data_IF_439660811807
#
_entry.id   IF_439660811807
#
_cell.length_a   1.000
_cell.length_b   1.000
_cell.length_c   1.000
_cell.angle_alpha   90.00
_cell.angle_beta   90.00
_cell.angle_gamma   90.00
#
_symmetry.space_group_name_H-M   'P 1'
#
loop_
_entity.id
_entity.type
_entity.pdbx_description
1 polymer ?
#
# COMPACT_ATOMS: atom_id res chain seq x y z
N UNK A 1 -26.14 -12.52 25.20
CA UNK A 1 -26.80 -12.31 23.12
C UNK A 1 -27.99 -10.64 23.33
N UNK A 2 -28.90 -10.90 24.02
CA UNK A 2 -29.98 -9.32 23.55
C UNK A 2 -29.24 -7.64 23.53
N UNK A 3 -28.15 -7.59 24.78
CA UNK A 3 -27.65 -6.61 24.25
C UNK A 3 -26.92 -6.14 23.45
N UNK A 4 -26.09 -7.05 22.88
CA UNK A 4 -25.26 -6.97 21.96
C UNK A 4 -26.26 -6.80 20.37
N UNK A 5 -26.78 -8.10 20.27
CA UNK A 5 -27.76 -7.62 19.28
C UNK A 5 -29.10 -5.81 19.21
N UNK A 6 -29.17 -5.59 20.17
CA UNK A 6 -29.54 -4.28 20.39
C UNK A 6 -28.22 -2.82 20.04
N UNK A 7 -27.44 -3.48 20.31
CA UNK A 7 -25.98 -2.18 19.89
C UNK A 7 -25.97 -2.38 18.66
N UNK A 8 -25.76 -3.21 17.99
CA UNK A 8 -26.11 -3.29 16.35
C UNK A 8 -26.98 -2.98 16.06
N UNK A 9 -28.33 -3.24 16.39
CA UNK A 9 -29.18 -2.57 15.72
C UNK A 9 -29.48 -1.26 15.64
N UNK A 10 -29.21 -0.18 16.93
CA UNK A 10 -28.72 0.63 17.29
C UNK A 10 -28.04 1.85 16.28
N UNK A 11 -26.62 0.54 16.24
CA UNK A 11 -25.88 1.45 15.24
C UNK A 11 -26.01 1.57 13.38
N UNK A 12 -26.66 0.33 12.63
CA UNK A 12 -27.34 0.25 11.72
C UNK A 12 -28.57 1.19 11.34
N UNK A 13 -29.18 1.42 12.73
CA UNK A 13 -30.47 2.74 12.25
C UNK A 13 -29.97 4.10 12.69
N UNK A 14 -28.64 4.47 13.04
CA UNK A 14 -27.78 5.84 13.10
C UNK A 14 -27.67 5.79 11.54
N UNK A 15 -28.56 7.40 11.17
CA UNK A 15 -28.22 8.14 9.68
C UNK A 15 -27.15 8.20 9.57
N UNK A 16 -26.65 8.89 10.09
CA UNK A 16 -25.03 9.09 9.84
C UNK A 16 -23.89 7.31 10.02
N UNK A 17 -24.29 6.59 10.34
CA UNK A 17 -23.53 5.45 10.27
C UNK A 17 -24.03 4.61 8.79
N UNK A 18 -25.09 4.68 8.35
CA UNK A 18 -25.98 4.45 6.99
C UNK A 18 -25.32 4.73 5.80
N UNK A 19 -24.91 6.47 6.25
CA UNK A 19 -23.98 7.53 4.86
C UNK A 19 -22.90 7.27 4.90
N UNK A 20 -22.25 6.95 5.57
CA UNK A 20 -21.14 6.50 5.93
C UNK A 20 -20.47 4.65 5.40
N UNK A 21 -21.65 3.78 5.60
CA UNK A 21 -21.26 2.52 5.16
C UNK A 21 -21.83 2.78 3.15
N UNK A 22 -22.76 3.24 3.43
CA UNK A 22 -23.07 3.71 1.88
C UNK A 22 -21.58 4.77 1.06
N UNK A 23 -20.90 5.27 1.57
CA UNK A 23 -19.90 5.77 1.10
C UNK A 23 -18.93 5.10 0.97
N UNK A 24 -18.80 4.34 1.70
CA UNK A 24 -17.14 3.31 1.84
C UNK A 24 -17.79 2.62 0.53
N UNK A 25 -18.94 1.95 0.18
CA UNK A 25 -19.44 0.70 -0.78
C UNK A 25 -19.37 1.71 -1.97
N UNK A 26 -19.89 2.75 -2.04
CA UNK A 26 -19.92 3.35 -3.46
C UNK A 26 -17.91 3.98 -3.62
N UNK A 27 -17.22 3.93 -2.74
CA UNK A 27 -15.70 4.28 -3.09
C UNK A 27 -15.08 3.15 -3.52
N UNK A 28 -15.56 1.79 -3.12
CA UNK A 28 -15.22 0.90 -3.96
C UNK A 28 -15.09 0.90 -5.44
N UNK A 29 -16.16 0.66 -6.02
CA UNK A 29 -16.07 0.82 -7.77
C UNK A 29 -15.24 2.25 -8.62
N UNK A 30 -15.87 3.29 -7.48
CA UNK A 30 -15.12 4.56 -8.32
C UNK A 30 -13.78 4.24 -8.22
N UNK A 31 -12.88 4.07 -6.81
CA UNK A 31 -11.63 3.93 -6.66
C UNK A 31 -10.88 2.88 -7.73
N UNK A 32 -11.30 1.74 -7.86
CA UNK A 32 -11.35 0.54 -8.79
C UNK A 32 -10.74 0.85 -9.83
N UNK A 33 -11.76 1.77 -10.45
CA UNK A 33 -11.65 2.26 -11.82
C UNK A 33 -11.01 2.75 -12.56
N UNK A 34 -10.36 3.74 -11.25
CA UNK A 34 -8.88 5.31 -11.67
C UNK A 34 -8.00 4.64 -12.35
N UNK A 35 -7.22 3.63 -11.60
CA UNK A 35 -5.69 3.25 -12.21
C UNK A 35 -6.07 2.64 -13.60
N UNK A 36 -7.11 1.62 -14.23
CA UNK A 36 -6.75 1.50 -15.29
C UNK A 36 -7.80 2.55 -16.57
N UNK A 37 -8.02 3.32 -15.72
CA UNK A 37 -8.39 4.59 -16.88
C UNK A 37 -7.22 5.53 -17.29
N UNK A 38 -6.05 5.57 -16.46
CA UNK A 38 -5.10 6.40 -17.06
C UNK A 38 -4.43 5.59 -18.25
N UNK A 39 -4.24 4.52 -17.78
CA UNK A 39 -4.02 3.53 -19.13
C UNK A 39 -4.07 4.15 -20.56
N UNK A 40 -3.03 5.04 -21.35
CA UNK A 40 -3.03 5.23 -22.73
C UNK A 40 -2.28 4.71 -23.38
N UNK A 41 -2.68 4.08 -24.92
CA UNK A 41 -1.86 3.82 -25.88
C UNK A 41 -1.97 4.61 -27.19
N UNK A 42 -1.09 4.80 -27.60
CA UNK A 42 -0.99 5.64 -29.40
C UNK A 42 -0.96 4.68 -30.24
N UNK A 43 -1.77 4.57 -30.92
CA UNK A 43 -1.27 3.42 -32.27
C UNK A 43 -1.38 4.90 -33.77
N UNK A 44 -0.33 4.02 -35.05
CA UNK A 44 -1.08 4.95 -36.04
C UNK A 44 -2.26 3.99 -36.81
N UNK A 45 -2.99 4.64 -37.53
CA UNK A 45 -4.48 4.24 -38.17
C UNK A 45 -4.19 4.23 -40.00
N UNK A 46 -4.71 3.07 -40.44
CA UNK A 46 -4.17 2.91 -41.87
C UNK A 46 -4.25 4.07 -42.66
N UNK A 47 -4.87 5.24 -42.16
CA UNK A 47 -4.80 6.29 -42.82
C UNK A 47 -3.24 6.98 -42.43
N UNK A 48 -2.45 6.92 -41.30
CA UNK A 48 -1.24 7.12 -40.53
C UNK A 48 -1.12 8.06 -39.99
N UNK A 49 -2.18 8.52 -39.03
CA UNK A 49 -3.01 9.48 -38.16
C UNK A 49 -2.78 8.66 -37.08
N UNK A 50 -2.41 9.46 -35.76
CA UNK A 50 -1.89 8.86 -34.59
C UNK A 50 -3.32 9.10 -33.86
N UNK A 51 -3.66 7.15 -33.58
CA UNK A 51 -4.88 7.44 -32.47
C UNK A 51 -4.67 6.96 -31.33
N UNK A 52 -4.93 7.99 -30.27
CA UNK A 52 -4.70 7.23 -28.63
C UNK A 52 -6.09 6.83 -28.14
N UNK A 53 -6.28 5.55 -27.58
CA UNK A 53 -7.08 5.29 -26.82
C UNK A 53 -6.35 4.65 -25.36
N UNK A 54 -7.99 4.34 -24.48
CA UNK A 54 -7.76 4.86 -23.23
C UNK A 54 -8.28 3.90 -22.38
N UNK A 55 -7.99 3.64 -20.93
CA UNK A 55 -8.11 2.58 -20.34
C UNK A 55 -7.90 1.05 -21.07
N UNK A 56 -9.02 0.30 -20.69
CA UNK A 56 -9.35 -0.79 -20.67
C UNK A 56 -8.66 -1.34 -22.35
N UNK A 57 -9.31 -0.65 -23.23
CA UNK A 57 -8.60 -0.58 -24.62
C UNK A 57 -7.51 -0.52 -24.56
N UNK A 58 -6.46 0.41 -23.94
CA UNK A 58 -5.19 0.82 -23.82
C UNK A 58 -4.41 -0.87 -23.45
N UNK A 59 -5.11 -0.93 -22.23
CA UNK A 59 -4.13 -2.00 -21.89
C UNK A 59 -4.66 -3.80 -22.76
N UNK A 60 -5.30 -3.81 -23.45
CA UNK A 60 -5.67 -4.76 -24.31
C UNK A 60 -4.68 -4.82 -25.45
N UNK A 61 -4.19 -3.71 -26.20
CA UNK A 61 -3.27 -3.30 -27.35
C UNK A 61 -1.99 -3.23 -26.47
N UNK A 62 -1.50 -3.27 -25.17
CA UNK A 62 -0.38 -3.13 -24.29
C UNK A 62 -0.01 -4.81 -24.36
N UNK A 63 -0.92 -5.49 -23.83
CA UNK A 63 -0.66 -7.02 -23.58
C UNK A 63 -0.83 -7.91 -25.39
N UNK A 64 -1.66 -7.42 -26.05
CA UNK A 64 -1.00 -7.43 -27.25
C UNK A 64 0.16 -7.44 -27.80
N UNK A 65 0.90 -6.24 -27.59
CA UNK A 65 2.72 -5.54 -28.13
C UNK A 65 3.62 -6.70 -27.28
N UNK A 66 2.67 -6.76 -25.68
CA UNK A 66 3.81 -7.25 -24.73
C UNK A 66 4.30 -8.98 -24.71
N UNK A 67 3.59 -10.10 -25.85
CA UNK A 67 3.62 -11.26 -26.06
C UNK A 67 4.48 -11.77 -25.81
N UNK A 68 6.09 -11.67 -26.82
CA UNK A 68 6.98 -11.83 -26.50
C UNK A 68 8.16 -12.28 -25.18
N UNK A 69 7.76 -10.93 -24.47
CA UNK A 69 8.38 -10.50 -22.97
C UNK A 69 7.49 -10.95 -21.96
N UNK A 70 6.27 -11.58 -22.03
CA UNK A 70 5.27 -12.24 -20.99
C UNK A 70 6.00 -13.71 -20.25
N UNK A 71 5.66 -13.64 -19.06
CA UNK A 71 6.66 -15.13 -18.71
C UNK A 71 7.43 -14.55 -17.78
N UNK A 72 8.70 -15.58 -17.82
CA UNK A 72 10.26 -15.56 -16.94
C UNK A 72 10.71 -14.37 -18.07
N UNK A 73 11.41 -13.39 -17.30
CA UNK A 73 12.59 -12.53 -17.76
C UNK A 73 14.02 -13.53 -17.47
N UNK A 74 14.31 -14.36 -18.57
CA UNK A 74 15.65 -14.47 -18.76
C UNK A 74 16.97 -13.88 -19.30
N UNK A 75 17.87 -13.95 -19.01
CA UNK A 75 19.10 -13.33 -19.23
C UNK A 75 19.16 -13.13 -20.97
N UNK A 76 18.61 -14.65 -21.48
CA UNK A 76 18.12 -13.75 -23.25
C UNK A 76 17.10 -13.33 -23.42
N UNK A 77 15.97 -12.88 -22.75
CA UNK A 77 14.99 -11.81 -22.56
C UNK A 77 15.54 -10.00 -22.18
N UNK A 78 16.31 -10.36 -21.65
CA UNK A 78 17.04 -8.95 -21.02
C UNK A 78 18.04 -8.40 -22.21
N UNK A 79 18.88 -9.53 -22.92
CA UNK A 79 19.51 -9.18 -24.19
C UNK A 79 18.46 -8.22 -25.26
N UNK A 80 18.11 -9.50 -25.32
CA UNK A 80 16.94 -9.02 -26.63
C UNK A 80 15.98 -8.01 -26.47
N UNK A 81 15.49 -7.44 -25.37
CA UNK A 81 14.71 -5.87 -24.55
C UNK A 81 15.95 -4.87 -24.53
N UNK A 82 17.19 -5.40 -24.65
CA UNK A 82 18.55 -4.62 -24.43
C UNK A 82 19.05 -4.27 -26.42
N UNK A 83 18.86 -5.00 -27.01
CA UNK A 83 18.57 -5.21 -28.49
C UNK A 83 18.13 -4.69 -29.22
N UNK A 84 16.57 -4.52 -29.15
CA UNK A 84 15.33 -3.72 -29.60
C UNK A 84 15.59 -2.41 -29.35
N UNK A 85 15.94 -1.82 -27.63
CA UNK A 85 15.96 -0.50 -28.00
C UNK A 85 17.38 0.30 -28.92
N UNK A 86 18.14 -0.65 -28.55
CA UNK A 86 19.64 -0.31 -29.43
C UNK A 86 18.92 -0.21 -31.26
N UNK A 87 18.29 -1.00 -31.37
CA UNK A 87 17.67 -0.95 -32.77
C UNK A 87 16.70 -0.17 -32.97
N UNK A 88 16.31 0.69 -32.06
CA UNK A 88 15.04 2.18 -32.09
C UNK A 88 15.65 2.94 -31.78
N UNK A 89 16.90 2.78 -31.27
CA UNK A 89 17.74 4.52 -31.11
C UNK A 89 18.63 4.33 -31.95
N UNK A 90 18.96 3.55 -32.84
CA UNK A 90 20.00 3.39 -34.00
C UNK A 90 18.94 3.93 -35.28
N UNK A 91 17.44 4.07 -35.42
CA UNK A 91 16.89 4.69 -36.25
C UNK A 91 16.78 6.05 -36.37
N UNK A 92 17.22 6.81 -35.55
CA UNK A 92 16.78 8.01 -35.32
C UNK A 92 18.92 8.75 -35.35
N UNK A 93 19.18 9.49 -36.14
CA UNK A 93 20.10 10.18 -36.37
C UNK A 93 20.83 11.03 -35.28
N UNK A 94 22.44 10.40 -34.96
CA UNK A 94 22.80 10.86 -33.94
C UNK A 94 22.50 10.03 -32.15
N UNK A 95 21.52 8.77 -32.08
CA UNK A 95 20.84 8.27 -31.19
C UNK A 95 19.97 9.38 -30.73
N UNK A 96 18.94 8.98 -29.50
CA UNK A 96 18.16 9.06 -28.62
C UNK A 96 19.21 10.19 -27.06
N UNK A 97 19.62 11.23 -27.04
CA UNK A 97 20.36 11.07 -25.83
C UNK A 97 19.49 12.14 -24.72
N UNK A 98 18.09 12.35 -25.02
CA UNK A 98 17.01 12.18 -24.04
C UNK A 98 16.15 11.50 -23.86
N UNK A 99 16.59 10.02 -24.39
CA UNK A 99 16.02 8.87 -24.62
C UNK A 99 14.44 9.09 -25.07
N UNK A 100 13.41 8.28 -24.50
CA UNK A 100 11.87 8.36 -24.57
C UNK A 100 11.31 10.17 -24.58
N UNK A 101 12.09 10.53 -23.86
CA UNK A 101 11.62 12.53 -24.01
C UNK A 101 12.02 13.21 -25.17
N UNK A 102 12.72 12.31 -25.94
CA UNK A 102 13.48 13.15 -27.74
C UNK A 102 12.23 13.79 -28.34
N UNK A 103 12.10 14.93 -28.37
CA UNK A 103 11.33 15.39 -29.45
C UNK A 103 10.91 14.62 -30.85
N UNK A 104 11.31 13.92 -31.27
CA UNK A 104 11.97 12.92 -32.56
C UNK A 104 11.25 11.97 -32.43
N UNK A 105 10.90 11.29 -31.24
CA UNK A 105 9.80 9.87 -30.80
C UNK A 105 8.76 10.52 -30.57
N UNK A 106 7.91 9.76 -31.46
CA UNK A 106 5.92 10.06 -31.51
C UNK A 106 5.91 8.75 -30.31
N UNK A 107 4.53 9.69 -29.83
CA UNK A 107 3.77 8.29 -29.09
C UNK A 107 3.81 7.29 -29.36
N UNK A 108 3.25 6.93 -30.84
CA UNK A 108 2.40 6.00 -31.58
C UNK A 108 4.80 5.24 -31.59
N UNK A 109 5.20 5.71 -32.18
CA UNK A 109 6.42 4.70 -32.26
C UNK A 109 7.29 4.31 -30.84
N UNK A 110 6.45 4.91 -30.02
CA UNK A 110 7.04 4.50 -28.79
C UNK A 110 6.29 3.32 -28.32
N UNK A 111 5.02 3.58 -28.33
CA UNK A 111 4.06 2.57 -28.11
C UNK A 111 4.63 1.08 -28.99
N UNK A 112 4.44 1.25 -29.73
CA UNK A 112 4.47 0.19 -31.14
C UNK A 112 5.97 -0.30 -31.27
N UNK A 113 6.91 0.53 -30.89
CA UNK A 113 8.27 -0.13 -30.95
C UNK A 113 9.01 -0.84 -29.64
N UNK A 114 8.52 0.17 -28.21
CA UNK A 114 9.48 -0.28 -27.48
C UNK A 114 9.14 -0.08 -26.00
N UNK A 115 7.62 0.01 -26.04
CA UNK A 115 6.69 0.23 -24.53
C UNK A 115 6.98 -1.40 -23.86
N UNK A 116 6.95 -2.33 -24.54
CA UNK A 116 7.16 -3.36 -24.40
C UNK A 116 8.17 -3.74 -23.61
N UNK A 117 9.49 -3.33 -23.79
CA UNK A 117 10.83 -3.07 -22.88
C UNK A 117 11.03 -2.11 -21.97
N UNK A 118 10.56 -1.47 -21.97
CA UNK A 118 10.37 -0.02 -21.36
C UNK A 118 10.42 -0.57 -20.10
N UNK A 119 9.79 -1.51 -19.32
CA UNK A 119 9.84 -1.58 -18.08
C UNK A 119 10.93 -2.59 -17.12
N UNK A 120 11.15 -3.18 -18.45
CA UNK A 120 12.68 -3.99 -18.06
C UNK A 120 14.05 -3.14 -18.23
N UNK A 121 13.69 -2.36 -18.96
CA UNK A 121 14.76 -1.79 -18.98
C UNK A 121 15.14 -0.88 -17.80
N UNK A 122 13.63 -0.22 -17.73
CA UNK A 122 13.96 0.78 -16.15
C UNK A 122 14.34 -0.22 -15.00
N UNK A 123 14.26 -1.66 -15.18
CA UNK A 123 14.32 -2.11 -13.68
C UNK A 123 16.20 -2.94 -14.03
N UNK A 124 16.70 -2.74 -14.93
CA UNK A 124 17.80 -2.78 -15.68
C UNK A 124 18.37 -1.69 -15.09
N UNK A 125 18.04 -0.31 -15.71
CA UNK A 125 19.05 0.76 -15.09
C UNK A 125 18.91 1.08 -13.52
N UNK A 126 17.54 0.78 -13.04
CA UNK A 126 17.64 0.87 -11.42
C UNK A 126 18.17 -0.04 -10.72
N UNK A 127 18.88 -1.16 -11.23
CA UNK A 127 20.00 -1.90 -10.72
C UNK A 127 21.53 -1.37 -10.77
N UNK A 128 21.80 -1.23 -11.73
CA UNK A 128 23.04 -0.89 -11.96
C UNK A 128 22.69 1.18 -11.13
N UNK A 129 21.87 1.82 -10.76
CA UNK A 129 22.19 2.91 -10.09
C UNK A 129 23.10 3.01 -9.56
N UNK A 130 23.31 4.51 -9.31
CA UNK A 130 24.70 4.41 -7.81
C UNK A 130 23.67 4.95 -6.51
N UNK A 131 23.91 4.22 -5.93
CA UNK A 131 22.99 4.17 -4.47
C UNK A 131 23.04 5.59 -3.94
N UNK A 132 24.70 6.18 -3.81
CA UNK A 132 24.33 7.41 -3.34
C UNK A 132 23.73 8.68 -3.77
N UNK A 133 24.03 8.66 -5.20
CA UNK A 133 23.25 9.49 -5.81
C UNK A 133 21.74 9.37 -6.33
N UNK A 134 21.40 8.26 -6.17
CA UNK A 134 20.29 7.58 -7.12
C UNK A 134 20.44 7.88 -8.40
N UNK A 135 21.44 7.81 -9.30
CA UNK A 135 21.79 8.48 -10.65
C UNK A 135 22.08 6.77 -11.55
N UNK A 136 20.60 6.43 -12.11
CA UNK A 136 20.85 5.65 -13.32
C UNK A 136 21.47 5.71 -14.31
N UNK A 137 22.15 4.74 -14.62
CA UNK A 137 22.70 4.71 -16.00
C UNK A 137 21.52 4.80 -17.31
N UNK A 138 21.07 5.65 -18.42
CA UNK A 138 20.86 5.69 -19.80
C UNK A 138 20.38 4.46 -19.71
N UNK A 139 19.42 4.34 -20.41
CA UNK A 139 19.28 2.94 -21.26
C UNK A 139 20.05 2.24 -22.48
N UNK A 140 20.86 3.91 -22.93
CA UNK A 140 22.16 3.58 -23.93
C UNK A 140 22.69 3.13 -23.30
N UNK A 141 23.48 3.43 -22.10
CA UNK A 141 24.58 3.12 -21.95
C UNK A 141 24.83 1.35 -21.28
N UNK A 142 23.28 1.13 -20.98
CA UNK A 142 23.50 -0.32 -20.79
C UNK A 142 23.82 -1.20 -22.00
N UNK A 143 25.11 -2.23 -20.99
CA UNK A 143 26.14 -3.04 -21.84
C UNK A 143 25.34 -4.67 -21.73
N UNK A 144 25.73 -5.50 -22.57
CA UNK A 144 25.58 -6.91 -23.01
C UNK A 144 25.79 -7.39 -21.46
N UNK A 145 27.42 -6.93 -20.57
CA UNK A 145 27.62 -7.46 -19.39
C UNK A 145 26.39 -7.21 -18.48
N UNK A 146 25.94 -5.96 -18.33
CA UNK A 146 25.30 -5.44 -17.06
C UNK A 146 23.46 -6.40 -17.42
N UNK A 147 23.78 -6.77 -18.55
CA UNK A 147 21.99 -7.62 -18.66
C UNK A 147 22.07 -8.80 -18.73
N UNK A 148 23.67 -9.64 -18.38
CA UNK A 148 23.85 -10.89 -17.90
C UNK A 148 23.93 -10.94 -16.39
N UNK A 149 24.70 -9.64 -16.11
CA UNK A 149 25.07 -9.73 -14.76
C UNK A 149 23.49 -8.90 -13.82
N UNK A 150 22.56 -8.66 -14.67
CA UNK A 150 21.50 -8.33 -14.02
C UNK A 150 20.95 -8.48 -12.10
N UNK A 151 20.56 -9.71 -12.59
CA UNK A 151 19.69 -10.81 -11.20
C UNK A 151 20.88 -10.44 -9.36
N UNK A 152 22.53 -10.84 -9.89
CA UNK A 152 23.02 -10.71 -9.20
C UNK A 152 23.15 -9.12 -9.24
N UNK A 153 23.17 -8.28 -10.02
CA UNK A 153 23.73 -6.81 -9.30
C UNK A 153 21.99 -6.64 -8.62
N UNK A 154 20.93 -6.51 -8.66
CA UNK A 154 20.07 -6.69 -8.08
C UNK A 154 19.98 -6.99 -6.23
N UNK A 155 20.48 -7.88 -6.49
CA UNK A 155 20.99 -8.72 -4.86
C UNK A 155 21.98 -7.67 -4.08
N UNK A 156 23.22 -7.05 -4.85
CA UNK A 156 24.23 -6.34 -4.71
C UNK A 156 23.34 -4.78 -3.91
N UNK A 157 22.76 -4.55 -4.97
CA UNK A 157 21.61 -2.84 -4.85
C UNK A 157 21.09 -2.81 -4.13
N UNK A 158 20.55 -4.01 -3.15
CA UNK A 158 19.50 -4.12 -2.16
C UNK A 158 20.31 -4.22 -0.47
N UNK A 159 21.68 -4.51 -1.05
CA UNK A 159 22.81 -4.69 -0.06
C UNK A 159 23.35 -2.86 0.24
N UNK A 160 23.49 -2.46 -0.79
CA UNK A 160 23.84 -1.40 -0.63
C UNK A 160 23.18 -0.02 -0.30
N UNK A 161 22.01 0.23 -0.85
CA UNK A 161 20.96 0.85 -0.34
C UNK A 161 21.10 0.47 1.34
N UNK A 162 20.41 -0.78 1.81
CA UNK A 162 20.48 -0.73 3.59
C UNK A 162 21.60 0.00 3.48
N UNK A 163 23.05 -0.39 3.82
CA UNK A 163 24.28 0.02 4.08
C UNK A 163 23.99 1.61 4.31
N UNK A 164 24.01 2.26 3.11
CA UNK A 164 23.93 3.50 2.65
C UNK A 164 22.45 4.68 3.85
N UNK A 165 21.46 3.99 3.94
CA UNK A 165 20.47 4.49 4.56
C UNK A 165 20.53 4.13 6.00
N UNK A 166 21.28 3.02 6.80
CA UNK A 166 21.69 2.85 7.79
C UNK A 166 23.04 3.64 8.39
N UNK A 167 23.60 4.23 7.51
CA UNK A 167 24.73 5.18 7.60
C UNK A 167 26.54 4.38 7.92
N UNK A 168 26.28 3.40 6.75
CA UNK A 168 27.49 2.74 6.49
C UNK A 168 27.43 1.09 7.49
N UNK A 169 28.60 0.71 6.79
CA UNK A 169 28.69 -0.72 7.70
C UNK A 169 28.67 -0.80 9.31
N UNK A 170 28.13 -1.92 9.82
CA UNK A 170 28.04 -1.79 11.52
C UNK A 170 26.70 -2.96 11.62
N UNK A 171 27.16 -3.36 12.90
CA UNK A 171 26.92 -4.74 13.14
C UNK A 171 25.06 -4.50 13.27
N UNK A 172 24.54 -3.17 13.30
CA UNK A 172 22.96 -3.36 13.42
C UNK A 172 22.41 -3.23 11.58
N UNK A 173 23.77 -2.49 10.73
CA UNK A 173 23.28 -2.49 9.73
C UNK A 173 23.89 -3.74 8.82
N UNK A 174 24.19 -5.29 9.44
CA UNK A 174 24.31 -6.03 8.92
C UNK A 174 23.40 -6.69 9.01
N UNK A 175 22.39 -6.28 10.61
CA UNK A 175 21.24 -7.23 10.97
C UNK A 175 19.96 -6.69 9.80
N UNK A 176 20.57 -6.01 9.31
CA UNK A 176 19.46 -5.08 8.31
C UNK A 176 19.42 -5.88 6.97
N UNK A 177 21.00 -5.73 7.08
CA UNK A 177 21.18 -6.73 5.18
C UNK A 177 20.85 -8.18 5.69
N UNK A 178 21.14 -8.88 6.58
CA UNK A 178 20.98 -10.63 6.60
C UNK A 178 19.23 -10.58 6.17
N UNK A 179 18.69 -9.70 7.40
CA UNK A 179 17.16 -10.03 7.04
C UNK A 179 16.65 -9.57 5.97
N UNK A 180 16.84 -8.59 5.18
CA UNK A 180 16.39 -8.38 3.78
C UNK A 180 16.67 -9.26 2.72
N UNK A 181 18.35 -10.33 2.99
CA UNK A 181 18.81 -10.85 1.88
C UNK A 181 18.42 -12.50 1.88
N UNK A 182 17.89 -13.11 3.73
CA UNK A 182 17.39 -13.71 3.85
C UNK A 182 15.57 -14.11 2.80
N UNK A 183 15.18 -13.09 3.43
CA UNK A 183 13.83 -12.80 2.24
C UNK A 183 14.18 -12.71 0.71
N UNK A 184 14.92 -12.03 0.44
CA UNK A 184 15.11 -12.16 -1.16
C UNK A 184 15.64 -13.25 -1.45
N UNK A 185 16.20 -14.12 -0.96
CA UNK A 185 16.94 -15.45 -1.37
C UNK A 185 15.75 -16.35 -1.75
N UNK A 186 14.37 -16.00 -0.93
CA UNK A 186 13.25 -16.91 -1.79
C UNK A 186 12.39 -16.61 -2.80
N UNK A 187 12.72 -14.78 -3.19
CA UNK A 187 12.19 -14.26 -4.52
C UNK A 187 12.82 -15.71 -5.48
N UNK A 188 11.55 -16.23 -6.43
CA UNK A 188 11.89 -16.45 -7.46
C UNK A 188 12.40 -16.26 -8.52
N UNK A 189 13.82 -16.79 -9.07
CA UNK A 189 14.46 -16.30 -10.23
C UNK A 189 14.63 -17.24 -11.37
N UNK A 190 14.54 -16.84 -12.34
CA UNK A 190 14.37 -15.88 -13.34
C UNK A 190 13.01 -15.00 -12.96
N UNK A 191 12.75 -13.07 -12.35
CA UNK A 191 11.11 -12.85 -12.58
C UNK A 191 10.60 -13.57 -13.27
N UNK A 192 9.03 -13.07 -12.87
CA UNK A 192 8.39 -13.68 -13.88
C UNK A 192 7.32 -12.18 -13.97
N UNK A 193 7.18 -12.08 -15.65
CA UNK A 193 6.50 -10.81 -16.27
C UNK A 193 4.99 -11.04 -16.32
N UNK A 194 3.89 -10.65 -16.32
CA UNK A 194 2.78 -10.61 -16.60
C UNK A 194 1.94 -9.08 -17.25
N UNK A 195 1.65 -8.94 -18.34
CA UNK A 195 1.31 -7.57 -18.36
C UNK A 195 -0.62 -7.41 -17.75
N UNK A 196 -0.44 -5.70 -17.50
CA UNK A 196 -1.58 -5.81 -16.59
C UNK A 196 -1.77 -5.54 -15.51
N UNK A 197 -1.82 -5.48 -14.50
CA UNK A 197 -2.05 -4.64 -13.38
C UNK A 197 -0.47 -4.13 -12.96
N UNK A 198 -0.50 -2.46 -12.81
CA UNK A 198 0.02 -0.91 -12.68
C UNK A 198 0.80 -0.59 -11.43
N UNK A 199 2.01 -0.15 -11.36
CA UNK A 199 1.94 -0.01 -10.21
C UNK A 199 1.12 0.72 -8.87
N UNK A 200 -0.16 2.22 -10.35
CA UNK A 200 -1.01 2.79 -9.76
C UNK A 200 -1.81 2.30 -9.43
N UNK A 201 -2.16 0.96 -9.45
CA UNK A 201 -3.41 0.31 -8.96
C UNK A 201 -2.78 -0.41 -7.71
N UNK A 202 -1.63 -1.24 -7.64
CA UNK A 202 -1.20 -1.60 -5.88
C UNK A 202 -1.02 0.29 -5.08
N UNK A 203 -0.62 1.44 -5.36
CA UNK A 203 -1.07 2.65 -4.46
C UNK A 203 -2.50 3.20 -4.19
N UNK A 204 -3.15 2.53 -5.23
CA UNK A 204 -4.96 2.58 -5.22
C UNK A 204 -5.58 1.90 -4.08
N UNK A 205 -4.80 0.87 -4.16
CA UNK A 205 -4.87 -0.23 -2.79
C UNK A 205 -4.70 0.14 -1.38
N UNK A 206 -3.73 0.78 -1.27
CA UNK A 206 -2.87 1.43 0.16
C UNK A 206 -4.25 2.75 -0.04
N UNK A 207 -5.05 4.00 -0.51
CA UNK A 207 -5.47 4.84 -1.03
C UNK A 207 -6.59 4.38 -0.33
N UNK A 208 -7.24 3.33 -0.82
CA UNK A 208 -8.64 2.85 -0.35
C UNK A 208 -8.73 2.53 1.03
N UNK A 209 -7.45 1.24 1.46
CA UNK A 209 -7.24 0.89 2.72
C UNK A 209 -7.51 2.13 3.95
N UNK A 210 -7.09 3.09 3.70
CA UNK A 210 -6.49 4.55 4.11
C UNK A 210 -8.00 5.12 4.63
N UNK A 211 -8.78 5.42 3.44
CA UNK A 211 -10.07 5.93 3.29
C UNK A 211 -11.14 4.72 4.25
N UNK A 212 -10.95 3.78 3.77
CA UNK A 212 -11.94 3.22 4.51
C UNK A 212 -11.57 3.04 6.04
N UNK A 213 -10.29 2.82 7.02
CA UNK A 213 -10.29 3.50 8.14
C UNK A 213 -10.22 4.14 8.81
N UNK A 214 -10.37 5.51 7.87
CA UNK A 214 -10.95 6.76 8.01
C UNK A 214 -12.41 6.89 8.67
N UNK A 215 -13.23 6.47 7.41
CA UNK A 215 -14.89 5.74 7.42
C UNK A 215 -15.07 4.97 8.77
N UNK A 216 -14.47 4.33 8.66
CA UNK A 216 -14.81 3.07 10.23
C UNK A 216 -14.20 3.50 11.20
N UNK A 217 -13.25 5.12 11.83
CA UNK A 217 -12.94 5.39 12.63
C UNK A 217 -14.56 6.46 12.78
N UNK A 218 -14.94 7.51 11.79
CA UNK A 218 -16.44 8.36 12.20
C UNK A 218 -17.28 6.85 12.10
N UNK A 219 -17.41 6.27 11.93
CA UNK A 219 -18.69 5.37 12.58
C UNK A 219 -18.48 4.95 14.02
N UNK A 220 -17.29 4.88 14.32
CA UNK A 220 -17.17 4.18 15.93
C UNK A 220 -17.05 5.43 16.73
N UNK A 221 -16.72 6.85 16.48
CA UNK A 221 -16.68 7.85 17.33
C UNK A 221 -18.03 8.30 18.26
N UNK A 222 -18.95 7.98 17.87
CA UNK A 222 -20.53 8.34 18.55
C UNK A 222 -20.98 7.23 19.36
N UNK A 223 -20.57 6.21 19.56
CA UNK A 223 -20.48 4.90 20.28
C UNK A 223 -20.19 4.83 21.75
N UNK A 224 -19.89 5.38 22.39
CA UNK A 224 -20.05 6.15 23.33
C UNK A 224 -20.16 8.06 23.60
N UNK A 225 -19.43 8.65 23.34
CA UNK A 225 -19.45 9.97 23.11
C UNK A 225 -20.52 10.52 22.73
N UNK A 226 -22.13 9.86 22.42
CA UNK A 226 -23.29 10.07 22.10
C UNK A 226 -24.13 10.39 23.14
N UNK A 227 -23.62 9.24 23.96
CA UNK A 227 -24.55 9.17 25.10
C UNK A 227 -23.90 10.07 26.55
N UNK A 228 -22.84 9.74 26.06
CA UNK A 228 -22.16 11.69 27.09
C UNK A 228 -22.14 12.69 26.90
N UNK A 229 -22.70 12.85 25.48
CA UNK A 229 -23.02 14.43 24.90
C UNK A 229 -24.65 14.59 25.77
N UNK A 230 -25.46 13.66 25.24
CA UNK A 230 -26.89 13.12 26.17
C UNK A 230 -27.21 13.40 27.59
N UNK A 231 -26.03 12.71 28.37
CA UNK A 231 -26.31 12.32 29.77
C UNK A 231 -26.87 11.30 29.75
N UNK A 232 -27.26 10.41 29.10
CA UNK A 232 -27.58 9.38 29.06
C UNK A 232 -26.98 7.88 29.61
N UNK A 233 -25.75 8.46 29.63
CA UNK A 233 -24.65 7.49 30.40
C UNK A 233 -25.06 7.32 32.37
N UNK A 234 -25.39 8.37 32.63
CA UNK A 234 -25.64 8.17 33.50
C UNK A 234 -26.89 7.18 34.06
N UNK A 235 -27.79 7.26 33.66
CA UNK A 235 -28.94 6.51 33.46
C UNK A 235 -28.51 4.65 33.60
N UNK A 236 -27.61 4.95 32.01
CA UNK A 236 -27.40 3.61 31.59
C UNK A 236 -26.29 3.23 32.72
N UNK A 237 -25.58 3.72 33.48
CA UNK A 237 -24.64 3.22 34.50
C UNK A 237 -25.32 2.65 35.53
N UNK A 238 -27.09 3.00 35.77
CA UNK A 238 -27.46 2.69 36.99
C UNK A 238 -28.19 1.49 36.78
N UNK A 239 -28.23 1.10 35.71
CA UNK A 239 -28.76 -0.41 35.07
C UNK A 239 -27.91 -1.26 35.78
N UNK A 240 -28.46 -2.87 36.02
CA UNK A 240 -27.97 -3.80 36.37
C UNK A 240 -26.48 -4.17 35.42
N UNK A 241 -27.15 -4.11 34.19
CA UNK A 241 -26.12 -4.34 32.95
C UNK A 241 -25.27 -3.65 31.98
N UNK A 242 -25.46 -2.03 32.56
CA UNK A 242 -25.23 -0.60 32.32
C UNK A 242 -23.59 -0.30 32.14
N UNK A 243 -22.83 -1.23 32.63
CA UNK A 243 -21.58 -0.85 33.10
C UNK A 243 -20.76 -1.69 32.46
N UNK A 244 -19.90 -2.68 32.86
CA UNK A 244 -19.41 -3.82 32.40
C UNK A 244 -20.03 -4.38 31.26
N UNK A 245 -21.44 -5.17 30.92
CA UNK A 245 -21.71 -6.05 29.93
C UNK A 245 -21.90 -4.85 28.88
N UNK A 246 -22.42 -3.91 29.06
CA UNK A 246 -22.79 -2.92 28.29
C UNK A 246 -21.89 -2.43 27.59
N UNK A 247 -20.39 -2.18 28.12
CA UNK A 247 -19.01 -1.85 27.56
C UNK A 247 -18.89 -2.87 26.94
N UNK A 248 -18.60 -4.18 26.87
CA UNK A 248 -18.11 -5.53 26.25
C UNK A 248 -19.34 -5.19 24.95
N UNK A 249 -20.54 -5.69 25.21
CA UNK A 249 -21.54 -5.60 24.29
C UNK A 249 -21.31 -4.67 23.22
N UNK A 250 -21.19 -3.16 23.35
CA UNK A 250 -20.67 -1.76 22.88
C UNK A 250 -18.85 -1.75 21.85
N UNK A 251 -18.54 -2.16 22.34
CA UNK A 251 -17.08 -2.37 21.95
C UNK A 251 -16.70 -3.08 20.57
N UNK A 252 -17.49 -4.74 21.07
CA UNK A 252 -18.05 -6.22 20.14
C UNK A 252 -18.97 -5.47 19.28
N UNK A 253 -19.92 -5.03 19.48
CA UNK A 253 -20.83 -4.80 18.16
C UNK A 253 -19.99 -3.81 17.41
N UNK A 254 -19.33 -2.51 17.47
CA UNK A 254 -18.76 -1.69 17.20
C UNK A 254 -17.54 -2.37 15.76
N UNK A 255 -16.79 -2.92 16.68
CA UNK A 255 -15.48 -3.50 16.17
C UNK A 255 -16.43 -4.92 14.89
N UNK A 256 -17.04 -5.66 15.51
CA UNK A 256 -17.81 -6.35 14.39
C UNK A 256 -18.50 -5.51 13.35
N UNK A 257 -18.90 -4.91 13.34
CA UNK A 257 -19.99 -3.68 11.91
C UNK A 257 -18.68 -3.19 11.16
N UNK A 258 -17.49 -2.31 12.16
CA UNK A 258 -16.58 -2.10 10.91
C UNK A 258 -15.53 -3.00 10.51
N UNK A 259 -15.11 -4.25 11.25
CA UNK A 259 -14.43 -5.28 10.49
C UNK A 259 -15.21 -6.16 9.96
N UNK A 260 -16.70 -6.08 9.62
CA UNK A 260 -17.28 -6.66 8.14
C UNK A 260 -17.43 -5.71 7.36
N UNK A 261 -17.60 -4.23 7.71
CA UNK A 261 -17.75 -3.71 6.44
C UNK A 261 -15.95 -3.38 5.60
N UNK A 262 -15.50 -3.41 6.46
CA UNK A 262 -14.17 -3.11 5.71
C UNK A 262 -13.57 -4.69 5.33
N UNK A 263 -13.96 -6.01 5.42
CA UNK A 263 -13.59 -6.91 4.87
C UNK A 263 -14.68 -7.05 3.32
N UNK A 264 -16.02 -6.78 3.50
CA UNK A 264 -17.13 -6.63 2.23
C UNK A 264 -16.34 -5.69 0.74
N UNK A 265 -15.85 -4.45 1.56
CA UNK A 265 -15.43 -3.60 1.08
C UNK A 265 -14.30 -3.81 0.12
N UNK A 266 -13.40 -3.88 1.24
CA UNK A 266 -12.24 -4.50 0.34
C UNK A 266 -11.96 -5.89 -0.76
N UNK A 267 -12.95 -6.88 -0.22
CA UNK A 267 -12.87 -7.91 -1.28
C UNK A 267 -13.61 -7.35 -2.50
N UNK A 268 -14.60 -6.34 -2.56
CA UNK A 268 -15.43 -5.63 -3.66
C UNK A 268 -14.68 -4.68 -4.59
N UNK A 269 -13.62 -4.43 -3.28
CA UNK A 269 -12.73 -3.36 -4.29
C UNK A 269 -11.99 -3.95 -4.93
N UNK A 270 -10.95 -5.31 -4.29
CA UNK A 270 -9.74 -5.92 -5.15
C UNK A 270 -10.82 -6.80 -6.23
N UNK A 271 -11.60 -7.32 -6.00
CA UNK A 271 -12.63 -7.96 -7.40
C UNK A 271 -12.68 -7.04 -8.40
N UNK A 272 -13.63 -5.86 -8.15
CA UNK A 272 -13.68 -4.67 -9.23
C UNK A 272 -12.22 -3.90 -9.94
N UNK A 273 -11.35 -4.02 -9.06
CA UNK A 273 -9.82 -3.62 -9.42
C UNK A 273 -8.89 -4.77 -10.34
N UNK A 274 -9.24 -6.11 -10.11
CA UNK A 274 -8.61 -6.83 -10.64
C UNK A 274 -9.44 -7.17 -11.80
N UNK A 275 -10.59 -6.81 -11.87
CA UNK A 275 -11.72 -7.22 -13.14
C UNK A 275 -11.39 -5.94 -14.25
N UNK A 276 -10.95 -4.82 -13.78
CA UNK A 276 -11.07 -3.76 -14.54
C UNK A 276 -9.69 -4.49 -15.68
N UNK A 277 -8.52 -5.12 -15.18
CA UNK A 277 -7.73 -5.20 -15.85
C UNK A 277 -7.94 -6.89 -16.42
N UNK A 278 -8.78 -7.28 -16.15
CA UNK A 278 -9.10 -8.54 -16.62
C UNK A 278 -8.50 -10.06 -16.02
N UNK A 279 -7.97 -9.79 -14.75
CA UNK A 279 -7.26 -10.19 -13.65
C UNK A 279 -5.88 -10.80 -14.05
N UNK A 280 -5.06 -9.92 -15.23
CA UNK A 280 -3.99 -9.93 -15.81
C UNK A 280 -2.99 -9.39 -15.27
N UNK A 281 -1.66 -9.60 -14.51
CA UNK A 281 -0.79 -9.54 -13.89
C UNK A 281 -0.47 -9.59 -12.30
N UNK A 282 -1.07 -10.63 -12.40
CA UNK A 282 -1.37 -10.70 -10.54
C UNK A 282 -0.07 -11.76 -10.29
N UNK A 283 -0.07 -12.59 -10.97
CA UNK A 283 1.72 -13.18 -11.35
C UNK A 283 2.69 -12.70 -11.41
N UNK A 284 2.95 -11.16 -11.50
CA UNK A 284 4.17 -10.52 -11.75
C UNK A 284 5.11 -10.43 -10.72
N UNK A 285 6.23 -10.53 -10.61
CA UNK A 285 7.15 -10.21 -9.85
C UNK A 285 7.46 -8.54 -9.32
N UNK A 286 7.03 -8.36 -7.72
CA UNK A 286 7.37 -7.15 -7.63
C UNK A 286 8.36 -6.80 -7.93
N UNK A 287 9.71 -7.40 -8.40
CA UNK A 287 10.74 -6.66 -8.28
C UNK A 287 10.57 -6.46 -9.75
N UNK A 288 10.04 -6.47 -10.37
CA UNK A 288 9.47 -6.35 -12.04
C UNK A 288 8.67 -4.40 -12.12
N UNK A 289 7.71 -4.85 -11.24
CA UNK A 289 6.47 -3.89 -11.41
C UNK A 289 6.85 -2.83 -10.78
N UNK A 290 7.50 -2.83 -9.63
CA UNK A 290 7.52 -1.86 -8.44
C UNK A 290 8.83 -1.44 -8.33
N UNK A 291 9.89 -2.20 -7.47
CA UNK A 291 11.66 -2.21 -7.88
C UNK A 291 12.19 -3.01 -7.73
N UNK A 292 13.58 -2.96 -8.29
CA UNK A 292 14.08 -4.24 -7.68
C UNK A 292 15.20 -4.64 -6.93
N UNK A 293 14.34 -3.44 -5.62
CA UNK A 293 15.20 -3.32 -4.16
C UNK A 293 14.63 -3.68 -3.85
N UNK A 294 12.61 -4.56 -4.19
CA UNK A 294 12.15 -5.06 -3.17
C UNK A 294 12.19 -6.56 -2.79
N UNK A 295 12.69 -6.88 -1.35
CA UNK A 295 13.10 -8.02 -1.24
C UNK A 295 11.99 -8.80 -1.13
N UNK A 296 10.69 -8.51 -0.94
CA UNK A 296 9.45 -9.23 -0.68
C UNK A 296 9.59 -10.43 -1.92
N UNK A 297 9.34 -12.16 -1.26
CA UNK A 297 9.15 -12.86 -1.94
C UNK A 297 7.58 -13.35 -2.42
N UNK A 298 7.02 -11.91 -3.29
CA UNK A 298 5.77 -11.80 -3.87
C UNK A 298 5.28 -11.52 -4.93
N UNK A 299 4.24 -11.83 -5.39
CA UNK A 299 3.53 -11.33 -6.43
C UNK A 299 2.49 -10.44 -6.36
N UNK A 300 2.29 -9.67 -7.20
CA UNK A 300 1.45 -8.52 -7.46
C UNK A 300 -0.04 -8.79 -6.55
N UNK A 301 -0.58 -10.08 -6.81
CA UNK A 301 -2.10 -10.17 -6.42
C UNK A 301 -1.72 -10.89 -5.01
N UNK A 302 -0.62 -11.65 -4.27
CA UNK A 302 -0.12 -11.55 -3.42
C UNK A 302 -0.10 -9.94 -2.20
N UNK A 303 0.66 -9.42 -3.02
CA UNK A 303 1.09 -7.63 -1.95
C UNK A 303 -0.66 -7.26 -1.90
N UNK A 304 -1.41 -7.25 -2.60
CA UNK A 304 -2.43 -6.88 -2.42
C UNK A 304 -3.53 -7.47 -1.62
N UNK A 305 -3.56 -8.77 -1.38
CA UNK A 305 -4.06 -9.33 -0.08
C UNK A 305 -3.42 -9.26 0.90
N UNK A 306 -2.06 -8.74 1.16
CA UNK A 306 -0.94 -8.25 2.34
C UNK A 306 -1.50 -7.38 2.75
N UNK A 307 -1.12 -6.55 1.81
CA UNK A 307 -1.97 -5.11 2.31
C UNK A 307 -3.15 -5.00 2.75
N UNK A 308 -4.82 -5.39 1.91
CA UNK A 308 -5.98 -5.74 2.50
C UNK A 308 -5.39 -6.31 4.08
N UNK A 309 -4.53 -7.54 4.74
CA UNK A 309 -4.91 -7.74 5.75
C UNK A 309 -4.11 -6.60 6.84
N UNK A 310 -3.08 -6.77 6.21
CA UNK A 310 -2.53 -5.40 7.02
C UNK A 310 -3.15 -4.13 7.76
N UNK A 311 -3.77 -3.54 6.68
CA UNK A 311 -4.97 -2.68 6.75
C UNK A 311 -6.04 -3.33 7.67
N UNK A 312 -6.72 -4.10 7.59
CA UNK A 312 -7.34 -5.03 8.68
C UNK A 312 -7.04 -4.86 10.34
N UNK A 313 -6.01 -5.14 9.74
CA UNK A 313 -5.15 -5.40 11.67
C UNK A 313 -4.77 -3.66 12.13
N UNK A 314 -4.11 -3.19 11.16
CA UNK A 314 -4.11 -1.13 11.60
C UNK A 314 -5.52 -0.87 11.87
N UNK A 315 -6.91 -1.31 11.11
CA UNK A 315 -8.16 -1.06 11.64
C UNK A 315 -8.46 -1.58 12.71
N UNK A 316 -8.51 -2.69 13.68
CA UNK A 316 -8.57 -3.07 15.01
C UNK A 316 -8.01 -2.05 15.62
N UNK A 317 -6.73 -1.94 15.33
CA UNK A 317 -5.89 -1.02 16.66
C UNK A 317 -6.84 0.06 16.63
N UNK A 318 -6.72 0.95 15.46
CA UNK A 318 -7.59 2.44 15.53
C UNK A 318 -8.86 2.11 15.89
N UNK A 319 -9.54 1.38 15.66
CA UNK A 319 -10.88 0.93 15.79
C UNK A 319 -10.93 1.01 17.55
N UNK A 320 -9.88 0.29 18.29
CA UNK A 320 -10.04 0.20 19.16
C UNK A 320 -9.57 1.46 20.28
N UNK A 321 -8.78 2.21 19.89
CA UNK A 321 -8.36 3.75 20.11
C UNK A 321 -9.36 4.55 19.98
N UNK A 322 -10.11 4.73 19.10
CA UNK A 322 -11.16 5.36 18.76
C UNK A 322 -12.11 4.94 19.81
N UNK A 323 -12.50 3.75 20.18
CA UNK A 323 -13.51 3.53 20.83
C UNK A 323 -13.34 3.98 22.18
N UNK A 324 -11.94 4.11 22.90
CA UNK A 324 -11.35 4.02 24.23
C UNK A 324 -11.51 6.10 24.08
N UNK A 325 -11.37 6.62 22.68
CA UNK A 325 -11.50 8.33 22.72
C UNK A 325 -12.79 8.95 22.99
N UNK A 326 -13.74 7.46 22.41
CA UNK A 326 -15.43 7.83 22.46
C UNK A 326 -15.56 7.43 23.97
N UNK A 327 -14.90 6.57 24.33
CA UNK A 327 -15.25 6.85 25.69
C UNK A 327 -14.66 7.72 26.95
N UNK A 328 -13.98 8.66 26.88
CA UNK A 328 -12.98 9.07 27.06
C UNK A 328 -13.64 10.92 27.14
N UNK A 329 -14.18 10.94 25.77
CA UNK A 329 -14.53 12.49 25.20
C UNK A 329 -15.77 13.00 25.96
N UNK A 330 -16.12 14.02 26.25
CA UNK A 330 -17.65 14.69 26.86
C UNK A 330 -18.51 14.79 25.12
N UNK A 331 -17.77 14.95 24.22
CA UNK A 331 -19.23 15.21 22.50
C UNK A 331 -18.36 14.32 21.58
N UNK A 332 -19.53 14.16 20.80
CA UNK A 332 -19.25 13.51 19.68
C UNK A 332 -18.40 14.58 18.44
N UNK A 333 -18.29 15.76 18.53
CA UNK A 333 -17.06 16.61 18.15
C UNK A 333 -15.70 16.53 18.48
N UNK A 334 -15.24 16.35 19.94
CA UNK A 334 -14.19 16.54 20.51
C UNK A 334 -13.67 14.97 20.14
N UNK A 335 -14.75 14.36 20.00
CA UNK A 335 -14.10 12.58 19.81
C UNK A 335 -13.86 12.43 18.56
N UNK A 336 -14.59 13.04 17.55
CA UNK A 336 -13.80 13.09 16.24
C UNK A 336 -12.83 14.29 15.89
N UNK A 337 -12.41 14.96 16.24
CA UNK A 337 -10.90 15.61 16.00
C UNK A 337 -10.18 14.89 16.85
N UNK A 338 -10.03 14.56 17.92
CA UNK A 338 -9.10 13.48 18.31
C UNK A 338 -8.94 12.67 17.44
N UNK A 339 -10.01 12.16 16.88
CA UNK A 339 -9.62 10.27 16.60
C UNK A 339 -9.34 10.65 15.12
N UNK A 340 -9.27 11.90 13.97
CA UNK A 340 -8.38 12.25 12.98
C UNK A 340 -7.28 12.66 13.28
N UNK A 341 -7.26 13.72 14.49
CA UNK A 341 -5.50 13.98 14.71
C UNK A 341 -4.63 12.94 14.86
N UNK A 342 -5.35 11.87 15.09
CA UNK A 342 -4.48 10.57 15.76
C UNK A 342 -3.89 9.75 14.35
N UNK A 343 -5.23 9.53 13.71
CA UNK A 343 -5.04 8.61 12.01
C UNK A 343 -4.02 9.82 11.44
N UNK A 344 -3.94 11.34 11.48
CA UNK A 344 -3.07 11.49 10.61
C UNK A 344 -1.77 11.64 10.89
N UNK A 345 -1.83 12.05 12.35
CA UNK A 345 -0.28 11.98 12.90
C UNK A 345 0.53 11.21 12.69
N UNK A 346 1.04 9.66 12.44
CA UNK A 346 1.40 9.23 11.81
C UNK A 346 2.26 9.53 10.42
N UNK A 347 1.27 10.32 9.35
CA UNK A 347 2.08 10.84 8.12
C UNK A 347 3.12 12.42 8.54
N UNK A 348 2.57 13.02 9.74
CA UNK A 348 2.88 13.96 9.85
C UNK A 348 3.91 14.20 10.81
N UNK A 349 4.20 12.99 11.69
CA UNK A 349 5.36 11.85 12.44
C UNK A 349 6.46 12.01 10.91
N UNK A 350 6.19 10.94 9.89
CA UNK A 350 7.01 10.83 8.69
C UNK A 350 7.67 12.07 7.95
N UNK A 351 6.97 13.13 7.89
CA UNK A 351 7.45 14.27 7.24
C UNK A 351 8.18 15.33 7.62
N UNK A 352 7.91 15.27 9.72
CA UNK A 352 8.37 15.99 10.49
C UNK A 352 9.70 15.59 11.32
N UNK A 353 9.88 13.94 11.43
CA UNK A 353 11.05 13.70 12.11
C UNK A 353 11.48 12.53 10.87
N UNK A 354 12.86 12.90 10.50
CA UNK A 354 13.65 11.76 10.01
C UNK A 354 14.61 10.69 11.03
N UNK A 355 15.32 9.94 10.97
CA UNK A 355 15.77 9.12 11.27
C UNK A 355 15.23 8.12 11.95
N UNK A 356 15.78 7.44 12.38
CA UNK A 356 15.54 5.77 13.34
C UNK A 356 14.14 6.27 14.50
N UNK A 357 14.09 7.41 15.15
CA UNK A 357 13.24 8.06 16.36
C UNK A 357 11.55 8.00 15.64
N UNK A 358 11.92 9.10 15.03
CA UNK A 358 10.71 9.09 13.38
C UNK A 358 10.23 7.09 13.09
N UNK A 359 11.19 6.80 12.80
CA UNK A 359 10.73 5.28 12.55
C UNK A 359 9.83 4.43 12.87
N UNK A 360 10.57 4.44 14.71
CA UNK A 360 9.59 4.06 15.68
C UNK A 360 8.40 4.78 16.06
N UNK A 361 8.51 6.12 15.91
CA UNK A 361 7.19 6.81 16.57
C UNK A 361 6.46 6.68 16.08
N UNK A 362 6.73 6.69 14.45
CA UNK A 362 5.06 6.75 13.66
C UNK A 362 4.51 5.00 13.56
N UNK A 363 5.55 4.29 13.67
CA UNK A 363 5.03 2.47 13.84
C UNK A 363 4.49 1.97 14.67
N UNK A 364 4.78 2.89 16.03
CA UNK A 364 4.15 3.04 17.57
C UNK A 364 2.93 3.68 17.24
N UNK A 365 2.34 4.38 16.60
CA UNK A 365 0.80 4.83 16.78
C UNK A 365 -0.34 3.93 15.83
N UNK A 366 -1.85 4.24 16.60
CA UNK A 366 -2.39 3.04 16.28
C UNK A 366 -3.00 3.06 14.91
N UNK A 367 -2.78 4.42 14.06
CA UNK A 367 -2.85 4.46 12.50
C UNK A 367 -1.67 4.17 11.85
N UNK A 368 -0.65 3.74 12.54
CA UNK A 368 0.95 3.38 12.21
C UNK A 368 1.13 2.61 10.49
N UNK A 369 0.34 2.01 10.22
CA UNK A 369 0.08 0.86 9.44
C UNK A 369 -0.93 1.54 8.05
N UNK A 370 -1.33 2.46 8.26
CA UNK A 370 -2.36 3.73 7.29
C UNK A 370 -1.96 4.66 6.92
N UNK A 371 -1.97 5.24 5.77
CA UNK A 371 -1.63 6.84 5.01
C UNK A 371 -1.48 6.33 3.66
N UNK A 372 -1.21 7.92 3.32
CA UNK A 372 -1.24 8.47 2.12
C UNK A 372 0.19 8.32 1.50
N UNK A 373 1.24 8.29 2.12
CA UNK A 373 2.84 8.60 1.99
C UNK A 373 3.87 8.06 2.99
N UNK A 374 2.78 6.93 4.15
CA UNK A 374 3.39 6.54 4.71
C UNK A 374 3.35 5.11 5.63
N UNK A 375 2.28 3.83 4.53
CA UNK A 375 1.74 3.08 4.75
C UNK A 375 2.37 1.98 5.22
N UNK A 376 1.67 0.70 5.72
CA UNK A 376 2.19 -0.60 5.00
C UNK A 376 2.80 -1.07 3.88
N UNK A 377 2.09 -0.58 3.13
CA UNK A 377 2.34 -0.57 1.48
C UNK A 377 3.22 -0.15 0.87
N UNK A 378 4.06 1.30 1.34
CA UNK A 378 5.43 1.85 1.36
C UNK A 378 6.53 1.05 2.00
N UNK A 379 6.31 0.56 3.11
CA UNK A 379 7.16 0.61 4.23
C UNK A 379 7.43 -0.90 3.68
N UNK A 380 6.59 -1.52 3.29
CA UNK A 380 6.55 -2.96 2.34
C UNK A 380 7.52 -3.21 1.12
N UNK A 381 7.35 -2.43 0.18
CA UNK A 381 8.24 -1.59 -1.07
C UNK A 381 9.53 -1.05 -0.69
N UNK A 382 10.02 -0.97 0.58
CA UNK A 382 10.73 -0.18 0.70
C UNK A 382 11.77 -0.69 1.82
N UNK A 383 13.19 -0.53 1.59
CA UNK A 383 14.45 -0.97 2.06
C UNK A 383 14.33 -0.04 3.29
N UNK A 384 13.28 -0.03 4.12
CA UNK A 384 13.21 0.71 5.38
C UNK A 384 13.57 -0.10 6.66
N UNK A 385 14.47 -0.44 7.72
CA UNK A 385 14.26 -0.79 8.94
C UNK A 385 14.48 0.26 10.50
N UNK A 386 13.84 -0.16 11.37
CA UNK A 386 14.12 0.06 12.87
C UNK A 386 14.88 -0.65 13.31
N UNK A 387 16.29 0.33 14.13
CA UNK A 387 17.17 -0.08 15.07
C UNK A 387 17.16 -0.12 16.16
N UNK A 388 16.87 -0.89 17.14
CA UNK A 388 16.87 -1.18 18.72
C UNK A 388 18.48 -2.01 18.81
N UNK A 389 19.27 -0.90 19.51
CA UNK A 389 20.99 -1.67 19.59
C UNK A 389 21.55 -1.95 18.48
N UNK A 390 21.97 -3.27 18.29
CA UNK A 390 22.34 -3.66 17.13
C UNK A 390 21.79 -4.73 15.80
N UNK A 391 20.19 -4.86 16.68
CA UNK A 391 19.33 -5.29 15.98
C UNK A 391 18.51 -4.57 14.94
N UNK A 392 18.08 -5.06 13.84
CA UNK A 392 17.31 -4.31 13.35
C UNK A 392 15.73 -4.99 13.10
N UNK A 393 15.16 -4.35 13.12
CA UNK A 393 13.70 -4.40 12.98
C UNK A 393 13.04 -4.13 11.42
N UNK A 394 12.90 -4.58 10.52
CA UNK A 394 11.74 -4.39 9.07
C UNK A 394 10.59 -3.71 9.76
N UNK A 395 9.91 -2.41 9.29
CA UNK A 395 9.23 -1.58 9.45
C UNK A 395 7.72 -2.25 9.19
N UNK A 396 7.52 -3.31 8.49
CA UNK A 396 6.35 -3.52 8.53
C UNK A 396 6.06 -4.63 9.41
N UNK A 397 7.06 -5.29 10.41
CA UNK A 397 6.83 -6.23 11.14
C UNK A 397 6.66 -5.46 12.70
N UNK A 398 7.18 -4.50 12.52
CA UNK A 398 7.24 -3.51 13.68
C UNK A 398 5.88 -2.31 13.73
N UNK A 399 5.47 -2.32 12.55
CA UNK A 399 3.46 -1.54 12.66
C UNK A 399 2.72 -2.58 12.60
N UNK A 400 2.54 -4.79 12.32
CA UNK A 400 2.09 -5.11 12.52
C UNK A 400 2.29 -5.78 14.16
N UNK A 401 3.03 -5.35 14.44
CA UNK A 401 3.71 -5.97 16.12
C UNK A 401 2.77 -5.10 17.20
N UNK A 402 3.03 -3.55 16.61
CA UNK A 402 2.45 -2.83 17.66
C UNK A 402 0.77 -2.56 17.72
N UNK A 403 0.44 -2.76 16.22
CA UNK A 403 -1.64 -2.60 16.03
C UNK A 403 -1.67 -3.77 16.89
N UNK A 404 -1.35 -4.79 16.93
CA UNK A 404 -2.03 -6.15 17.73
C UNK A 404 -1.78 -5.76 19.13
N UNK A 405 -0.88 -5.58 19.37
CA UNK A 405 -0.48 -5.02 20.97
C UNK A 405 -1.62 -3.99 21.47
N UNK A 406 -1.64 -2.79 20.81
CA UNK A 406 -2.70 -1.40 20.65
C UNK A 406 -3.94 -2.03 20.35
N UNK A 407 -4.30 -2.69 19.74
CA UNK A 407 -5.63 -3.76 19.71
C UNK A 407 -6.41 -4.14 20.76
N UNK A 408 -5.53 -4.43 21.30
CA UNK A 408 -5.12 -5.50 23.03
C UNK A 408 -5.94 -4.25 24.01
N UNK A 409 -5.14 -3.71 24.08
CA UNK A 409 -4.61 -2.32 25.29
C UNK A 409 -5.53 -1.22 24.92
N UNK A 410 -6.15 -1.12 23.76
CA UNK A 410 -7.33 0.19 23.59
C UNK A 410 -8.70 -0.29 23.87
N UNK A 411 -8.60 -1.39 23.66
CA UNK A 411 -9.91 -2.35 23.60
C UNK A 411 -10.08 -2.26 25.32
N UNK A 412 -9.23 -2.98 26.22
CA UNK A 412 -9.47 -3.14 27.52
C UNK A 412 -9.72 -1.79 28.28
N UNK A 413 -8.82 -0.18 27.62
CA UNK A 413 -8.95 0.64 27.97
C UNK A 413 -10.01 1.06 27.72
N UNK A 414 -10.70 1.09 26.48
CA UNK A 414 -12.22 1.44 26.32
C UNK A 414 -13.21 0.93 27.53
N UNK A 415 -13.00 -0.28 27.40
CA UNK A 415 -14.24 -1.00 28.89
C UNK A 415 -13.88 -0.30 30.00
N UNK A 416 -12.28 -0.02 30.48
CA UNK A 416 -12.34 0.56 31.70
C UNK A 416 -12.51 2.21 32.00
N UNK A 417 -12.14 2.86 30.51
CA UNK A 417 -12.86 4.22 30.23
C UNK A 417 -14.42 4.26 30.84
N UNK A 418 -15.16 3.72 29.99
CA UNK A 418 -16.77 3.60 30.62
C UNK A 418 -16.40 3.66 31.63
N UNK A 419 -16.24 2.31 32.49
CA UNK A 419 -16.70 2.15 33.53
C UNK A 419 -16.34 2.83 34.52
N UNK A 420 -15.30 3.59 34.72
CA UNK A 420 -15.04 4.57 35.79
C UNK A 420 -15.39 5.87 35.29
N UNK A 421 -15.89 6.30 34.05
CA UNK A 421 -16.70 7.89 34.44
C UNK A 421 -17.32 7.70 35.29
N UNK A 422 -17.85 9.08 35.60
CA UNK A 422 -18.69 8.97 36.93
C UNK A 422 -18.75 8.75 38.41
N UNK A 423 -17.34 8.00 38.95
CA UNK A 423 -16.59 8.31 40.09
C UNK A 423 -15.77 9.19 40.58
#
# INVERSE_FOLDING_TARGET
MRIFTAEIKRLLKTRSVLILILAALLLAPALAYFPASFETWTYRDDSGQEVTVKGRDALLKEAENQGQFQGKITEEKLLAALQRWKDFAAGYEGGLPDGIYDERVTASDYCEKVSNVGGILNRMCEAWADPKTGIAPGRDDLTEEQATGFYSQCRQHIKDLIYLEGGGESARTDSAVQQALALYDRVEMPFTYEPGVTPDAIEYVGIYVFLLVLICTFILVPVFASDCQTQADQILKCARDGRRRLAVSRILAGLLLVGALYLICMALFLLLLNASFDFKGLDTSLQLLVSVSVFLPLTVGQLELLIGVAGFVTLLATAAFTLFLSGRMKTVASASIAAFAFLILPMVVYMALSGNIGKWLRCLLPAGGVGLINSFTYAAMDTGFAYLGNTAIWLPYLMMGAAAVEFILFAVLAGVSWCRRGK
#
